data_IF_839091506561
#
_entry.id   IF_839091506561
#
_cell.length_a   1.000
_cell.length_b   1.000
_cell.length_c   1.000
_cell.angle_alpha   90.00
_cell.angle_beta   90.00
_cell.angle_gamma   90.00
#
_symmetry.space_group_name_H-M   'P 1'
#
loop_
_entity.id
_entity.type
_entity.pdbx_description
1 polymer ?
#
# COMPACT_ATOMS: atom_id res chain seq x y z
N UNK A 1 4.26 -7.34 -11.81
CA UNK A 1 5.18 -8.25 -12.46
C UNK A 1 6.54 -7.73 -12.65
N UNK A 2 7.83 -8.84 -12.31
CA UNK A 2 8.96 -9.21 -12.53
C UNK A 2 9.86 -8.89 -13.85
N UNK A 3 10.78 -7.76 -14.01
CA UNK A 3 11.23 -7.79 -15.21
C UNK A 3 12.61 -8.11 -14.74
N UNK A 4 13.70 -8.98 -15.52
CA UNK A 4 14.84 -8.84 -15.05
C UNK A 4 15.35 -7.61 -15.28
N UNK A 5 16.65 -7.05 -14.73
CA UNK A 5 17.18 -5.87 -15.01
C UNK A 5 18.42 -6.24 -16.39
N UNK A 6 18.49 -5.10 -16.77
CA UNK A 6 19.82 -5.11 -18.13
C UNK A 6 18.98 -6.01 -19.11
N UNK A 7 17.51 -6.10 -19.10
CA UNK A 7 17.34 -6.08 -20.67
C UNK A 7 17.59 -4.66 -21.34
N UNK A 8 17.47 -5.08 -22.74
CA UNK A 8 17.27 -4.01 -24.25
C UNK A 8 16.14 -3.99 -24.64
N UNK A 9 15.57 -2.86 -25.43
CA UNK A 9 15.17 -3.58 -26.65
C UNK A 9 13.71 -4.28 -26.19
N UNK A 10 13.03 -4.69 -27.21
CA UNK A 10 12.18 -5.74 -27.34
C UNK A 10 12.22 -6.89 -26.89
N UNK A 11 12.14 -7.14 -25.13
CA UNK A 11 12.21 -8.06 -24.71
C UNK A 11 11.06 -8.97 -24.40
N UNK A 12 11.63 -10.37 -24.62
CA UNK A 12 10.72 -11.64 -25.05
C UNK A 12 9.43 -11.59 -24.19
N UNK A 13 8.62 -12.01 -24.79
CA UNK A 13 6.86 -12.17 -24.06
C UNK A 13 6.92 -12.67 -22.42
N UNK A 14 8.11 -13.88 -22.72
CA UNK A 14 8.35 -14.65 -21.27
C UNK A 14 9.63 -13.96 -20.50
N UNK A 15 10.34 -12.70 -20.83
CA UNK A 15 11.16 -12.27 -20.38
C UNK A 15 10.90 -11.93 -18.64
N UNK A 16 9.24 -12.03 -18.60
CA UNK A 16 8.63 -11.60 -17.15
C UNK A 16 9.21 -12.66 -16.15
N UNK A 17 9.54 -13.11 -15.30
CA UNK A 17 9.58 -13.92 -14.28
C UNK A 17 8.49 -14.07 -13.16
N UNK A 18 7.81 -13.20 -13.34
CA UNK A 18 6.28 -13.15 -12.46
C UNK A 18 5.29 -12.42 -12.99
N UNK A 19 4.03 -12.66 -13.68
CA UNK A 19 3.19 -11.73 -13.61
C UNK A 19 1.75 -12.32 -12.58
N UNK A 20 1.72 -10.67 -12.12
CA UNK A 20 -0.17 -10.79 -11.07
C UNK A 20 -1.42 -9.99 -12.19
N UNK A 21 -2.38 -11.10 -12.44
CA UNK A 21 -3.26 -10.54 -13.03
C UNK A 21 -4.58 -10.34 -12.28
N UNK A 22 -4.89 -10.61 -11.14
CA UNK A 22 -5.59 -10.46 -10.37
C UNK A 22 -5.63 -9.99 -8.48
N UNK A 23 -6.48 -9.01 -8.14
CA UNK A 23 -6.06 -8.49 -6.76
C UNK A 23 -5.13 -7.31 -7.12
N UNK A 24 -5.04 -7.14 -8.04
CA UNK A 24 -3.68 -5.82 -8.70
C UNK A 24 -4.55 -3.92 -8.45
N UNK A 25 -3.36 -3.19 -7.65
CA UNK A 25 -3.80 -2.08 -7.65
C UNK A 25 -4.33 -1.33 -9.15
N UNK A 26 -5.58 -0.15 -8.75
CA UNK A 26 -5.85 0.52 -10.29
C UNK A 26 -4.67 1.88 -10.25
N UNK A 27 -4.82 2.73 -9.26
CA UNK A 27 -4.03 3.60 -9.21
C UNK A 27 -3.10 3.60 -7.95
N UNK A 28 -3.35 3.32 -6.98
CA UNK A 28 -2.59 3.66 -5.74
C UNK A 28 -1.11 2.51 -6.06
N UNK A 29 -0.16 3.03 -5.83
CA UNK A 29 0.92 2.71 -5.65
C UNK A 29 1.44 1.63 -4.79
N UNK A 30 2.07 0.58 -5.38
CA UNK A 30 2.50 -0.23 -4.32
C UNK A 30 3.96 -0.07 -3.72
N UNK A 31 4.07 -0.78 -2.46
CA UNK A 31 5.63 -0.31 -2.04
C UNK A 31 6.02 -1.74 -1.46
N UNK A 32 7.25 -1.85 -1.22
CA UNK A 32 8.05 -2.88 -0.96
C UNK A 32 8.98 -2.51 0.42
N UNK A 33 8.48 -3.33 1.23
CA UNK A 33 9.08 -3.05 2.62
C UNK A 33 8.92 -4.65 3.50
N UNK A 34 10.35 -4.42 4.13
CA UNK A 34 10.79 -5.52 5.21
C UNK A 34 10.60 -6.69 4.07
N UNK A 35 11.32 -7.03 2.42
CA UNK A 35 11.21 -8.20 1.78
C UNK A 35 9.71 -8.84 1.46
N UNK A 36 8.65 -7.58 1.58
CA UNK A 36 7.70 -8.46 1.14
C UNK A 36 6.86 -7.05 0.35
N UNK A 37 6.09 -7.24 -0.55
CA UNK A 37 5.40 -6.41 -1.71
C UNK A 37 4.25 -6.48 -1.08
N UNK A 38 3.66 -5.22 -1.52
CA UNK A 38 2.16 -4.63 -0.83
C UNK A 38 1.31 -3.76 -1.81
N UNK A 39 0.08 -4.25 -2.33
CA UNK A 39 -0.68 -3.62 -2.88
C UNK A 39 -2.19 -3.32 -2.09
N UNK A 40 -2.68 -2.22 -2.72
CA UNK A 40 -3.85 -2.15 -2.15
C UNK A 40 -4.76 -2.10 -3.39
N UNK A 41 -6.21 -2.93 -3.75
CA UNK A 41 -7.15 -2.52 -4.73
C UNK A 41 -8.40 -1.72 -3.83
N UNK A 42 -9.06 -1.14 -4.93
CA UNK A 42 -10.30 -0.53 -4.32
C UNK A 42 -11.31 -1.73 -3.34
N UNK A 43 -12.05 -1.22 -2.71
CA UNK A 43 -12.76 -2.05 -1.80
C UNK A 43 -11.53 -2.48 -0.95
N UNK A 44 -11.05 -1.97 -0.83
CA UNK A 44 -9.76 -2.24 0.87
C UNK A 44 -9.13 -3.26 0.62
N UNK A 45 -8.74 -3.98 -0.26
CA UNK A 45 -8.37 -5.32 -0.65
C UNK A 45 -6.88 -5.27 -0.63
N UNK A 46 -6.12 -5.46 0.74
CA UNK A 46 -4.58 -5.26 0.60
C UNK A 46 -4.48 -6.57 0.41
N UNK A 47 -3.21 -6.58 -0.54
CA UNK A 47 -2.48 -8.06 -1.43
C UNK A 47 -1.19 -8.28 -0.77
N UNK A 48 -0.52 -8.79 0.04
CA UNK A 48 0.97 -8.61 0.03
C UNK A 48 1.56 -10.24 -0.34
N UNK A 49 2.70 -10.19 -1.21
CA UNK A 49 3.36 -11.12 -2.16
C UNK A 49 4.98 -10.69 -1.95
N UNK A 50 5.31 -12.21 -2.46
CA UNK A 50 6.72 -12.41 -2.25
C UNK A 50 7.16 -12.07 -3.75
N UNK A 51 8.38 -11.35 -3.49
CA UNK A 51 8.62 -10.12 -4.39
C UNK A 51 9.44 -10.91 -5.65
N UNK A 52 10.34 -12.24 -5.32
CA UNK A 52 10.61 -13.13 -6.68
C UNK A 52 10.24 -13.61 -6.99
N UNK A 53 8.72 -14.30 -6.52
CA UNK A 53 8.01 -15.52 -7.33
C UNK A 53 6.83 -14.32 -7.45
N UNK A 54 6.59 -13.74 -7.61
CA UNK A 54 5.32 -13.28 -7.41
C UNK A 54 3.99 -13.80 -6.57
N UNK A 55 4.20 -15.15 -5.50
CA UNK A 55 3.08 -15.61 -4.83
C UNK A 55 2.52 -14.68 -4.09
N UNK A 56 1.75 -15.02 -3.97
CA UNK A 56 0.39 -14.25 -2.89
C UNK A 56 0.80 -14.75 -1.53
N UNK A 57 1.10 -14.22 -0.50
CA UNK A 57 1.02 -14.24 0.89
C UNK A 57 0.13 -14.56 1.89
N UNK A 58 -0.74 -12.98 1.53
CA UNK A 58 -2.02 -13.18 2.15
C UNK A 58 -2.80 -12.06 1.78
N UNK A 59 -3.91 -12.02 0.72
CA UNK A 59 -5.04 -11.24 0.15
C UNK A 59 -6.11 -10.58 1.37
N UNK A 60 -6.37 -9.87 2.13
CA UNK A 60 -7.86 -9.56 2.92
C UNK A 60 -8.34 -8.06 2.74
N UNK A 61 -9.55 -7.98 2.84
CA UNK A 61 -10.15 -6.38 3.30
C UNK A 61 -9.32 -5.51 4.50
N UNK A 62 -9.12 -4.52 4.38
CA UNK A 62 -9.35 -3.47 5.57
C UNK A 62 -10.76 -3.90 5.53
N UNK A 63 -11.27 -4.01 7.04
CA UNK A 63 -12.85 -4.12 7.76
C UNK A 63 -12.33 -2.62 8.08
N UNK A 64 -13.92 -1.73 7.60
CA UNK A 64 -14.35 -0.64 8.04
C UNK A 64 -13.83 0.79 7.43
N UNK A 65 -12.96 -0.12 6.28
CA UNK A 65 -12.47 0.97 5.43
C UNK A 65 -12.66 0.49 3.68
N UNK A 66 -14.23 0.27 3.50
CA UNK A 66 -14.32 -0.65 1.78
C UNK A 66 -14.53 0.69 0.71
N UNK A 67 -13.28 1.07 0.32
CA UNK A 67 -13.54 2.66 -0.50
C UNK A 67 -13.08 2.08 -1.50
N UNK A 68 -12.68 3.27 -2.38
CA UNK A 68 -11.65 3.32 -3.42
C UNK A 68 -10.57 3.83 -2.72
N UNK A 69 -9.38 3.44 -3.48
CA UNK A 69 -7.78 3.84 -2.89
C UNK A 69 -6.90 4.24 -4.20
N UNK A 70 -6.96 5.89 -4.01
CA UNK A 70 -6.02 6.50 -5.31
C UNK A 70 -4.51 6.78 -4.67
N UNK A 71 -4.18 7.14 -3.19
CA UNK A 71 -3.43 7.48 -2.57
C UNK A 71 -2.33 6.24 -2.62
N UNK A 72 -1.16 5.89 -2.56
CA UNK A 72 0.00 5.28 -2.75
C UNK A 72 0.17 4.71 -1.22
N UNK A 73 0.44 3.17 -0.73
CA UNK A 73 1.16 2.75 0.45
C UNK A 73 2.44 3.83 0.46
N UNK A 74 2.07 3.67 1.80
CA UNK A 74 3.77 4.26 2.72
C UNK A 74 4.11 3.15 4.04
N UNK A 75 5.04 3.12 4.08
CA UNK A 75 5.86 1.98 5.33
C UNK A 75 6.90 2.40 6.10
N UNK A 76 6.20 2.32 7.01
CA UNK A 76 7.04 2.55 8.23
C UNK A 76 7.22 2.05 9.66
N UNK A 77 8.19 1.68 10.30
CA UNK A 77 8.23 1.15 11.63
C UNK A 77 6.92 0.04 11.81
N UNK A 78 7.58 -0.91 10.96
CA UNK A 78 6.71 -2.03 10.88
C UNK A 78 5.92 -2.36 10.45
N UNK A 79 5.22 -0.99 10.38
CA UNK A 79 3.40 -0.83 9.20
C UNK A 79 3.89 -0.49 8.05
N UNK A 80 2.95 -0.68 7.47
CA UNK A 80 2.01 -0.06 6.25
C UNK A 80 0.98 0.41 6.75
N UNK A 81 0.43 1.73 5.64
CA UNK A 81 -0.19 2.80 5.98
C UNK A 81 -1.24 3.09 4.51
N UNK A 82 -2.23 2.73 4.78
CA UNK A 82 -3.21 3.26 3.46
C UNK A 82 -4.27 3.58 4.06
N UNK A 83 -4.72 5.42 2.77
CA UNK A 83 -5.71 6.46 2.88
C UNK A 83 -6.60 5.75 1.70
N UNK A 84 -7.88 5.72 2.07
CA UNK A 84 -9.05 5.20 1.14
C UNK A 84 -9.47 6.93 0.87
N UNK A 85 -10.58 7.20 -0.23
CA UNK A 85 -11.01 8.13 -0.48
C UNK A 85 -11.61 8.97 0.08
N UNK A 86 -12.14 8.40 1.14
CA UNK A 86 -12.73 8.87 2.51
C UNK A 86 -12.33 9.43 3.52
N UNK A 87 -11.08 9.62 3.63
CA UNK A 87 -10.35 9.86 4.86
C UNK A 87 -9.98 8.64 5.55
N UNK A 88 -10.31 7.30 5.54
CA UNK A 88 -10.37 6.11 6.29
C UNK A 88 -8.65 6.08 6.05
N UNK A 89 -7.53 6.13 7.27
CA UNK A 89 -6.47 5.74 7.40
C UNK A 89 -5.92 4.21 7.99
N UNK A 90 -5.85 3.28 7.50
CA UNK A 90 -6.09 1.89 8.04
C UNK A 90 -4.06 2.01 8.04
N UNK A 91 -3.88 1.35 9.34
CA UNK A 91 -2.69 1.20 9.98
C UNK A 91 -2.54 -0.76 10.01
N UNK A 92 -1.09 -1.33 9.26
CA UNK A 92 -1.13 -2.57 9.08
C UNK A 92 -0.22 -2.95 9.38
N UNK A 93 0.39 -3.92 10.13
CA UNK A 93 1.54 -4.35 10.46
C UNK A 93 2.26 -5.19 9.30
N UNK A 94 3.38 -4.79 9.14
CA UNK A 94 4.05 -5.56 8.19
C UNK A 94 5.05 -6.53 8.24
N UNK A 95 3.78 -7.26 8.14
CA UNK A 95 4.69 -9.09 8.04
C UNK A 95 4.24 -9.74 6.99
N UNK A 96 4.83 -10.80 6.96
CA UNK A 96 4.50 -11.91 5.79
C UNK A 96 2.36 -12.03 5.97
N UNK A 97 2.69 -12.60 7.64
CA UNK A 97 1.03 -12.61 7.90
C UNK A 97 0.74 -10.72 8.26
N UNK A 98 -0.21 -10.35 7.54
CA UNK A 98 -1.08 -9.46 7.50
C UNK A 98 -2.12 -8.99 8.65
N UNK A 99 -2.31 -8.23 9.78
CA UNK A 99 -2.77 -7.98 10.97
C UNK A 99 -3.47 -6.33 10.38
N UNK A 100 -4.12 -5.95 10.42
CA UNK A 100 -5.13 -4.58 10.63
C UNK A 100 -5.13 -4.21 12.06
N UNK A 101 -4.03 -3.17 12.36
CA UNK A 101 -3.53 -2.67 13.71
C UNK A 101 -4.47 -1.32 14.23
N UNK A 102 -4.89 -0.53 13.46
CA UNK A 102 -6.16 0.27 13.43
C UNK A 102 -6.83 0.86 12.27
N UNK A 103 -7.74 1.45 12.26
CA UNK A 103 -8.32 1.78 11.16
C UNK A 103 -9.23 3.62 11.83
N UNK A 104 -8.36 4.58 11.50
CA UNK A 104 -8.67 6.34 11.79
C UNK A 104 -9.98 6.89 10.77
N UNK A 105 -10.50 7.69 11.17
CA UNK A 105 -11.34 8.63 10.42
C UNK A 105 -10.46 10.07 10.27
N UNK A 106 -10.73 10.47 9.04
CA UNK A 106 -9.77 11.74 9.10
C UNK A 106 -10.82 12.86 9.05
N UNK A 107 -12.11 12.61 8.58
CA UNK A 107 -12.79 13.10 8.70
C UNK A 107 -13.18 13.97 7.25
N UNK A 108 -12.52 13.63 6.60
CA UNK A 108 -12.24 14.14 5.67
C UNK A 108 -11.72 13.96 4.01
N UNK A 109 -12.11 13.82 2.94
CA UNK A 109 -11.63 13.38 1.56
C UNK A 109 -9.95 13.49 1.30
N UNK A 110 -9.46 12.11 1.14
CA UNK A 110 -8.12 12.37 0.58
C UNK A 110 -7.51 11.50 -0.46
N UNK A 111 -6.57 11.92 -1.70
CA UNK A 111 -6.14 11.15 -2.74
C UNK A 111 -4.94 11.26 -2.68
N UNK A 112 -4.19 12.01 -1.56
CA UNK A 112 -2.73 11.95 -1.27
C UNK A 112 -2.21 11.35 -1.03
N UNK A 113 -0.95 10.64 -1.29
CA UNK A 113 0.09 9.37 -0.24
C UNK A 113 0.53 10.16 0.91
N UNK A 114 0.31 9.53 1.80
CA UNK A 114 0.94 9.48 3.16
C UNK A 114 2.43 10.35 2.94
N UNK A 115 2.90 11.22 3.70
CA UNK A 115 4.31 11.55 3.73
C UNK A 115 5.12 11.36 4.97
N UNK A 116 6.56 10.59 5.21
CA UNK A 116 7.03 10.41 6.44
C UNK A 116 8.34 11.37 6.73
N UNK A 117 8.68 12.29 7.15
CA UNK A 117 10.32 12.92 7.55
C UNK A 117 9.79 13.03 8.75
N UNK A 118 10.81 13.76 9.62
CA UNK A 118 11.90 13.67 10.78
C UNK A 118 10.47 13.10 12.22
N UNK A 119 10.39 11.95 12.19
CA UNK A 119 9.40 10.93 12.43
C UNK A 119 8.65 11.17 13.14
N UNK A 120 7.62 11.91 12.16
CA UNK A 120 6.46 12.64 11.68
C UNK A 120 5.64 11.64 10.40
N UNK A 121 4.73 11.50 10.32
CA UNK A 121 3.55 10.91 9.06
C UNK A 121 2.74 12.70 8.63
N UNK A 122 2.91 13.27 7.56
CA UNK A 122 1.71 13.89 7.17
C UNK A 122 0.75 13.55 6.05
N UNK A 123 -0.35 13.58 6.71
CA UNK A 123 -1.18 13.25 5.75
C UNK A 123 -2.22 14.95 4.89
N UNK A 124 -2.58 14.92 3.73
CA UNK A 124 -2.88 16.03 3.49
C UNK A 124 -4.38 15.53 2.59
N UNK A 125 -5.58 15.91 3.43
CA UNK A 125 -7.11 16.02 3.00
C UNK A 125 -7.27 17.03 2.10
N UNK A 126 -8.50 16.90 1.82
CA UNK A 126 -9.27 17.90 0.44
C UNK A 126 -8.82 19.26 1.52
N UNK A 127 -9.35 19.34 2.90
CA UNK A 127 -9.43 21.13 3.59
C UNK A 127 -8.09 20.92 4.47
N UNK A 128 -7.29 19.57 5.01
CA UNK A 128 -6.59 20.06 5.85
C UNK A 128 -5.16 19.68 5.75
N UNK A 129 -4.09 19.37 6.32
CA UNK A 129 -2.68 19.01 6.63
C UNK A 129 -2.69 18.74 7.45
N UNK A 130 -3.20 17.14 7.98
CA UNK A 130 -2.28 16.35 9.14
C UNK A 130 -1.40 15.53 9.69
N UNK A 131 -0.73 16.18 11.21
CA UNK A 131 0.70 15.38 11.11
C UNK A 131 0.16 14.59 13.09
N UNK A 132 0.85 13.47 12.56
CA UNK A 132 0.77 12.30 13.29
C UNK A 132 2.62 11.94 13.70
N UNK A 133 2.25 12.16 15.00
CA UNK A 133 3.56 11.52 15.79
C UNK A 133 3.72 10.11 16.52
N UNK A 134 4.41 9.61 17.44
CA UNK A 134 4.70 8.75 17.62
C UNK A 134 4.19 9.34 19.65
N UNK A 135 3.17 8.63 20.30
CA UNK A 135 3.33 8.95 21.84
C UNK A 135 4.67 9.10 22.47
N UNK A 136 5.27 9.28 22.76
CA UNK A 136 6.19 9.49 24.41
C UNK A 136 6.34 8.47 25.11
#
# INVERSE_FOLDING_TARGET
MSIPLGGRGALAPDAAAWRLKRGISYVSSPDLYGGVYYMVKDGGIVTSLEPKTGCVLKQARVERAPCQYFAGLVAADGKIFVASEQGKAAVVKAARQRTVLAVNDLEDETYATPAISGGRMFVRTRGKLFCFAARE
#
